data_IF_972856174773
#
_entry.id   IF_972856174773
#
_cell.length_a   1.000
_cell.length_b   1.000
_cell.length_c   1.000
_cell.angle_alpha   90.00
_cell.angle_beta   90.00
_cell.angle_gamma   90.00
#
_symmetry.space_group_name_H-M   'P 1'
#
loop_
_entity.id
_entity.type
_entity.pdbx_description
1 polymer ?
#
# COMPACT_ATOMS: atom_id res chain seq x y z
N UNK A 1 -13.06 -22.99 -3.81
CA UNK A 1 -13.55 -21.89 -4.65
C UNK A 1 -13.90 -20.73 -3.34
N UNK A 2 -14.27 -21.11 -1.76
CA UNK A 2 -14.10 -19.67 -0.77
C UNK A 2 -12.86 -19.57 -0.59
N UNK A 3 -11.74 -19.86 -0.31
CA UNK A 3 -10.45 -19.73 -0.51
C UNK A 3 -9.45 -18.43 -0.91
N UNK A 4 -10.01 -18.94 -2.41
CA UNK A 4 -9.65 -17.88 -3.48
C UNK A 4 -10.32 -16.58 -3.97
N UNK A 5 -11.78 -16.50 -3.32
CA UNK A 5 -12.30 -15.47 -3.02
C UNK A 5 -12.10 -14.33 -2.20
N UNK A 6 -11.56 -15.24 -1.01
CA UNK A 6 -11.05 -14.54 0.40
C UNK A 6 -9.77 -13.91 -0.40
N UNK A 7 -9.01 -14.45 -0.82
CA UNK A 7 -7.61 -13.79 -1.33
C UNK A 7 -7.82 -12.73 -2.01
N UNK A 8 -8.42 -12.68 -3.51
CA UNK A 8 -8.94 -12.03 -4.27
C UNK A 8 -9.87 -11.06 -3.62
N UNK A 9 -10.52 -10.89 -2.30
CA UNK A 9 -10.63 -9.50 -1.98
C UNK A 9 -9.76 -8.84 -1.13
N UNK A 10 -9.28 -9.77 -0.54
CA UNK A 10 -7.94 -9.36 0.36
C UNK A 10 -6.96 -8.16 -0.40
N UNK A 11 -6.89 -9.06 -1.89
CA UNK A 11 -5.71 -8.45 -2.34
C UNK A 11 -6.03 -6.97 -3.07
N UNK A 12 -7.69 -6.97 -3.19
CA UNK A 12 -8.25 -5.66 -3.60
C UNK A 12 -8.06 -4.45 -2.50
N UNK A 13 -8.39 -5.25 -1.07
CA UNK A 13 -8.40 -4.19 -0.18
C UNK A 13 -7.02 -3.52 -0.01
N UNK A 14 -5.96 -4.39 0.06
CA UNK A 14 -4.82 -3.96 -0.02
C UNK A 14 -4.56 -2.92 -1.00
N UNK A 15 -4.60 -3.65 -2.41
CA UNK A 15 -4.54 -2.34 -3.45
C UNK A 15 -4.95 -1.17 -2.91
N UNK A 16 -6.51 -1.32 -2.49
CA UNK A 16 -7.24 0.08 -2.02
C UNK A 16 -6.69 1.01 -1.11
N UNK A 17 -6.21 0.27 -0.36
CA UNK A 17 -5.47 0.88 0.87
C UNK A 17 -3.78 1.51 0.60
N UNK A 18 -2.87 0.80 -0.32
CA UNK A 18 -1.68 1.17 -0.51
C UNK A 18 -1.57 2.05 -2.07
N UNK A 19 -2.81 2.43 -2.68
CA UNK A 19 -3.07 3.48 -3.57
C UNK A 19 -4.00 4.81 -2.90
N UNK A 20 -4.93 4.23 -2.64
CA UNK A 20 -6.34 5.16 -2.14
C UNK A 20 -5.59 6.17 -1.01
N UNK A 21 -5.03 5.62 0.05
CA UNK A 21 -4.40 6.50 1.15
C UNK A 21 -3.35 7.43 0.78
N UNK A 22 -2.24 7.37 -0.60
CA UNK A 22 -1.37 8.44 -0.66
C UNK A 22 -2.08 9.54 -1.81
N UNK A 23 -2.96 8.73 -2.20
CA UNK A 23 -3.38 10.00 -3.15
C UNK A 23 -4.55 10.54 -2.64
N UNK A 24 -5.09 10.36 -1.31
CA UNK A 24 -6.06 10.89 -0.51
C UNK A 24 -5.16 11.94 0.50
N UNK A 25 -3.75 11.59 0.78
CA UNK A 25 -2.91 12.71 1.43
C UNK A 25 -2.33 13.52 0.51
N UNK A 26 -2.01 13.07 -0.95
CA UNK A 26 -1.64 14.09 -1.64
C UNK A 26 -3.11 15.02 -1.88
N UNK A 27 -4.00 14.47 -2.23
CA UNK A 27 -5.38 16.28 -3.23
C UNK A 27 -5.96 16.25 -1.60
N UNK A 28 -5.96 15.60 -0.82
CA UNK A 28 -6.67 16.37 1.31
C UNK A 28 -5.82 17.17 1.61
N UNK A 29 -4.47 17.34 1.14
CA UNK A 29 -3.30 18.39 2.05
C UNK A 29 -4.54 19.67 1.64
N UNK A 30 -3.92 20.65 2.01
CA UNK A 30 -4.29 21.77 1.90
C UNK A 30 -2.75 22.15 1.66
N UNK A 31 -2.11 21.67 1.89
CA UNK A 31 -0.08 22.17 1.78
C UNK A 31 -0.14 20.83 0.62
N UNK A 32 0.54 20.93 -0.40
CA UNK A 32 0.62 20.37 -1.66
C UNK A 32 2.01 19.43 -1.32
N UNK A 33 2.68 20.69 -0.88
CA UNK A 33 4.36 19.54 -0.57
C UNK A 33 3.82 18.67 0.79
N UNK A 34 3.31 18.93 1.52
CA UNK A 34 3.16 18.30 3.04
C UNK A 34 2.36 16.79 2.64
N UNK A 35 1.44 17.02 1.71
CA UNK A 35 0.53 16.05 0.49
C UNK A 35 1.78 15.01 -0.36
N UNK A 36 2.47 15.93 -0.54
CA UNK A 36 3.47 14.99 -1.49
C UNK A 36 4.66 13.90 -0.87
N UNK A 37 5.01 14.95 0.22
CA UNK A 37 5.85 13.99 1.35
C UNK A 37 5.17 12.80 1.86
N UNK A 38 4.08 13.00 2.00
CA UNK A 38 3.02 11.95 3.01
C UNK A 38 2.87 11.06 1.90
N UNK A 39 2.76 11.17 0.84
CA UNK A 39 2.48 10.10 -0.28
C UNK A 39 3.80 9.20 -0.59
N UNK A 40 4.95 9.80 -0.39
CA UNK A 40 6.59 9.42 -1.26
C UNK A 40 6.55 8.49 0.66
N UNK A 41 6.47 8.79 1.38
CA UNK A 41 6.36 7.86 2.73
C UNK A 41 5.27 6.63 2.45
N UNK A 42 4.12 7.03 2.18
CA UNK A 42 3.48 5.98 2.49
C UNK A 42 3.83 4.58 0.96
N UNK A 43 3.88 5.06 -0.25
CA UNK A 43 4.82 4.30 -1.02
C UNK A 43 6.18 3.75 -0.27
N UNK A 44 6.78 4.49 0.34
CA UNK A 44 8.21 4.14 0.66
C UNK A 44 7.99 2.47 1.41
N UNK A 45 7.13 3.00 2.66
CA UNK A 45 6.22 1.84 3.49
C UNK A 45 6.08 0.70 2.57
N UNK A 46 5.13 0.92 1.69
CA UNK A 46 4.37 -0.24 1.14
C UNK A 46 5.88 -1.03 0.29
N UNK A 47 6.87 -0.26 -0.15
CA UNK A 47 7.95 -0.79 -1.11
C UNK A 47 8.70 -1.61 0.06
N UNK A 48 9.13 -1.32 1.65
CA UNK A 48 9.64 -1.76 2.44
C UNK A 48 8.67 -3.00 2.80
N UNK A 49 7.36 -3.34 2.83
CA UNK A 49 6.82 -4.22 2.99
C UNK A 49 6.61 -5.58 2.38
N UNK A 50 6.95 -4.99 0.84
CA UNK A 50 7.08 -5.81 -0.21
C UNK A 50 8.17 -6.34 -0.23
N UNK A 51 9.55 -5.84 -0.02
CA UNK A 51 10.63 -6.55 0.20
C UNK A 51 10.79 -7.52 1.49
N UNK A 52 9.97 -7.02 2.55
CA UNK A 52 9.99 -7.98 3.68
C UNK A 52 9.71 -9.47 3.41
N UNK A 53 8.16 -9.31 2.91
CA UNK A 53 7.42 -10.49 2.59
C UNK A 53 8.29 -10.90 1.43
N UNK A 54 8.93 -10.80 0.45
CA UNK A 54 9.44 -10.98 -0.24
C UNK A 54 10.75 -11.91 0.52
N UNK A 55 11.70 -11.69 0.82
CA UNK A 55 12.43 -12.03 1.93
C UNK A 55 12.02 -13.17 2.67
N UNK A 56 11.35 -12.82 3.11
CA UNK A 56 10.52 -14.13 4.08
C UNK A 56 10.03 -15.24 3.38
N UNK A 57 9.69 -14.71 2.08
CA UNK A 57 9.19 -15.89 1.09
C UNK A 57 10.60 -16.56 0.33
N UNK A 58 11.28 -16.40 0.33
CA UNK A 58 12.73 -17.14 0.12
C UNK A 58 12.95 -17.39 0.96
N UNK A 59 12.79 -17.58 2.19
CA UNK A 59 13.29 -18.06 3.37
C UNK A 59 12.43 -19.61 4.04
N UNK A 60 11.03 -19.92 3.39
CA UNK A 60 10.23 -20.74 3.80
C UNK A 60 10.63 -21.09 2.51
#
# INVERSE_FOLDING_TARGET
>A
MARSAIYTLYMLVVIALTVGIPLMLYYGSNNPVAGLLAAILSFGILASYALYANLLNRRN
#
